data_IF_049101749984
#
_entry.id   IF_049101749984
#
_cell.length_a   1.000
_cell.length_b   1.000
_cell.length_c   1.000
_cell.angle_alpha   90.00
_cell.angle_beta   90.00
_cell.angle_gamma   90.00
#
_symmetry.space_group_name_H-M   'P 1'
#
loop_
_entity.id
_entity.type
_entity.pdbx_description
1 polymer ?
#
# COMPACT_ATOMS: atom_id res chain seq x y z
N UNK A 1 -15.96 19.81 -45.28
CA UNK A 1 -15.44 19.64 -44.34
C UNK A 1 -15.87 19.59 -43.10
N UNK A 2 -16.70 18.12 -42.27
CA UNK A 2 -16.94 18.63 -40.85
C UNK A 2 -15.53 18.51 -40.05
N UNK A 3 -15.20 19.77 -39.80
CA UNK A 3 -13.90 19.79 -38.60
C UNK A 3 -14.59 19.44 -37.55
N UNK A 4 -14.88 18.35 -37.31
CA UNK A 4 -15.47 17.92 -36.00
C UNK A 4 -14.70 18.40 -34.84
N UNK A 5 -15.09 19.36 -34.45
CA UNK A 5 -14.60 20.67 -33.64
C UNK A 5 -14.78 19.51 -32.10
N UNK A 6 -14.39 18.60 -32.13
CA UNK A 6 -14.59 17.82 -30.24
C UNK A 6 -15.04 18.80 -29.65
N UNK A 7 -15.34 19.06 -28.85
CA UNK A 7 -15.70 20.05 -27.92
C UNK A 7 -14.31 19.22 -26.57
N UNK A 8 -13.94 20.77 -25.92
CA UNK A 8 -12.82 19.97 -24.68
C UNK A 8 -13.48 19.21 -24.03
N UNK A 9 -14.96 19.16 -23.34
CA UNK A 9 -15.42 18.26 -22.29
C UNK A 9 -15.91 16.98 -23.31
N UNK A 10 -15.88 16.87 -24.37
CA UNK A 10 -15.67 15.44 -24.96
C UNK A 10 -14.11 15.08 -24.47
N UNK A 11 -13.07 15.30 -24.95
CA UNK A 11 -12.06 15.21 -24.98
C UNK A 11 -11.73 14.91 -23.29
N UNK A 12 -11.48 15.56 -22.69
CA UNK A 12 -11.79 15.50 -20.68
C UNK A 12 -12.75 14.16 -20.70
N UNK A 13 -13.59 14.27 -21.01
CA UNK A 13 -15.02 12.74 -20.90
C UNK A 13 -14.33 11.55 -21.90
N UNK A 14 -13.72 11.61 -22.66
CA UNK A 14 -13.18 10.20 -23.03
C UNK A 14 -11.71 10.35 -22.73
N UNK A 15 -10.96 11.27 -22.15
CA UNK A 15 -9.77 10.78 -21.28
C UNK A 15 -10.06 10.21 -19.81
N UNK A 16 -11.45 10.64 -18.93
CA UNK A 16 -11.07 9.98 -17.99
C UNK A 16 -12.07 9.02 -18.24
N UNK A 17 -12.77 8.14 -19.48
CA UNK A 17 -13.62 6.90 -19.74
C UNK A 17 -12.45 6.19 -20.27
N UNK A 18 -11.04 6.87 -20.66
CA UNK A 18 -9.65 5.92 -21.06
C UNK A 18 -9.42 5.78 -19.69
N UNK A 19 -9.00 6.34 -18.99
CA UNK A 19 -8.59 6.02 -17.67
C UNK A 19 -9.09 4.71 -16.80
N UNK A 20 -10.67 5.02 -17.02
CA UNK A 20 -11.08 4.06 -16.52
C UNK A 20 -11.55 2.53 -17.05
N UNK A 21 -11.17 2.49 -18.41
CA UNK A 21 -10.96 1.43 -19.15
C UNK A 21 -9.68 1.07 -19.20
N UNK A 22 -8.43 1.71 -19.22
CA UNK A 22 -7.17 1.23 -18.72
C UNK A 22 -7.03 0.80 -17.38
N UNK A 23 -7.80 0.40 -16.28
CA UNK A 23 -8.24 -0.01 -15.18
C UNK A 23 -8.56 -1.95 -15.52
N UNK A 24 -8.75 -2.06 -16.47
CA UNK A 24 -9.17 -3.88 -16.14
C UNK A 24 -7.87 -4.39 -17.50
N UNK A 25 -6.82 -4.74 -16.82
CA UNK A 25 -6.38 -6.02 -17.48
C UNK A 25 -6.55 -6.94 -16.20
N UNK A 26 -7.60 -7.81 -16.17
CA UNK A 26 -7.77 -9.17 -16.28
C UNK A 26 -7.48 -10.27 -14.68
N UNK A 27 -8.34 -10.37 -14.16
CA UNK A 27 -8.07 -11.28 -13.15
C UNK A 27 -7.59 -12.10 -13.25
N UNK A 28 -6.43 -12.66 -12.27
CA UNK A 28 -5.26 -14.10 -12.15
C UNK A 28 -4.93 -14.27 -13.60
N UNK A 29 -3.76 -14.37 -13.32
CA UNK A 29 -2.67 -15.28 -13.92
C UNK A 29 -2.75 -15.89 -12.54
N UNK A 30 -2.63 -17.57 -12.54
CA UNK A 30 -2.55 -18.49 -12.32
C UNK A 30 -1.31 -18.55 -10.46
N UNK A 31 -2.43 -18.59 -9.33
CA UNK A 31 -1.97 -19.58 -8.64
C UNK A 31 -0.96 -20.75 -9.16
N UNK A 32 0.30 -20.43 -8.70
CA UNK A 32 1.20 -20.98 -8.63
C UNK A 32 0.70 -22.01 -6.84
N UNK A 33 1.24 -23.26 -7.08
CA UNK A 33 0.31 -24.38 -5.77
C UNK A 33 0.52 -24.26 -4.42
N UNK A 34 -0.81 -23.88 -3.89
CA UNK A 34 -0.23 -24.59 -2.30
C UNK A 34 0.37 -25.74 -2.22
N UNK A 35 0.77 -25.68 -0.95
CA UNK A 35 1.74 -27.24 -0.39
C UNK A 35 3.21 -27.38 -1.03
N UNK A 36 4.07 -27.93 -0.45
CA UNK A 36 4.56 -28.29 0.81
C UNK A 36 5.47 -28.01 1.60
N UNK A 37 5.82 -27.31 2.35
CA UNK A 37 6.19 -28.45 2.93
C UNK A 37 6.06 -27.64 4.95
N UNK A 38 6.01 -28.73 6.18
CA UNK A 38 5.62 -27.93 7.31
C UNK A 38 7.10 -28.07 7.85
N UNK A 39 8.00 -27.26 7.66
CA UNK A 39 9.06 -27.25 8.81
C UNK A 39 9.57 -25.79 8.60
N UNK A 40 9.12 -25.12 9.79
CA UNK A 40 9.91 -23.96 10.17
C UNK A 40 10.06 -22.68 9.28
N UNK A 41 9.07 -21.93 9.20
CA UNK A 41 9.11 -20.61 8.47
C UNK A 41 10.73 -19.72 9.93
N UNK A 42 10.79 -19.83 10.98
CA UNK A 42 11.69 -19.38 11.70
C UNK A 42 12.11 -20.97 12.43
N UNK A 43 12.89 -21.49 12.46
CA UNK A 43 13.18 -22.01 13.42
C UNK A 43 14.95 -22.05 13.73
N UNK A 44 15.76 -21.68 14.61
CA UNK A 44 16.95 -22.41 15.17
C UNK A 44 16.14 -21.57 16.50
N UNK A 45 16.90 -23.02 17.18
CA UNK A 45 17.34 -23.15 18.73
C UNK A 45 16.74 -22.15 19.77
N UNK A 46 16.18 -23.34 20.97
CA UNK A 46 15.96 -22.70 22.32
C UNK A 46 17.88 -22.40 23.01
N UNK A 47 17.90 -21.27 23.53
CA UNK A 47 18.27 -21.01 24.57
C UNK A 47 17.86 -19.78 25.60
N UNK A 48 16.91 -20.02 26.17
CA UNK A 48 17.38 -20.43 27.57
C UNK A 48 18.21 -19.38 28.53
N UNK A 49 16.94 -18.58 29.55
CA UNK A 49 17.39 -17.83 30.43
C UNK A 49 17.83 -16.18 30.02
N UNK A 50 17.33 -15.47 30.34
CA UNK A 50 17.40 -14.17 30.34
C UNK A 50 16.56 -12.95 29.15
N UNK A 51 15.23 -12.73 29.41
CA UNK A 51 14.63 -11.87 28.09
C UNK A 51 15.29 -10.19 28.33
N UNK A 52 16.80 -10.39 27.75
CA UNK A 52 16.95 -8.95 27.08
C UNK A 52 17.56 -9.16 25.63
N UNK A 53 16.16 -8.70 24.91
CA UNK A 53 15.65 -8.59 23.23
C UNK A 53 16.93 -7.49 22.82
N UNK A 54 18.47 -7.48 22.22
CA UNK A 54 18.95 -6.67 22.02
C UNK A 54 18.80 -7.10 20.21
N UNK A 55 17.58 -6.93 19.63
CA UNK A 55 17.25 -7.23 18.34
C UNK A 55 18.07 -5.98 17.22
N UNK A 56 19.03 -5.90 16.93
CA UNK A 56 19.66 -5.19 15.93
C UNK A 56 19.72 -5.50 14.87
N UNK A 57 19.26 -4.87 13.24
CA UNK A 57 19.54 -5.32 12.29
C UNK A 57 19.72 -3.82 11.66
N UNK A 58 21.39 -4.27 11.05
CA UNK A 58 21.67 -2.98 9.96
C UNK A 58 20.58 -2.92 8.32
N UNK A 59 20.13 -4.34 8.10
CA UNK A 59 19.28 -3.93 6.81
C UNK A 59 18.14 -4.81 7.15
N UNK A 60 17.10 -4.10 7.17
CA UNK A 60 15.83 -4.54 7.13
C UNK A 60 15.05 -5.66 6.87
N UNK A 61 14.92 -6.55 7.61
CA UNK A 61 14.30 -7.69 7.02
C UNK A 61 12.69 -8.00 7.58
N UNK A 62 11.75 -7.43 6.78
CA UNK A 62 10.30 -7.43 6.89
C UNK A 62 9.71 -8.40 6.94
N UNK A 63 9.18 -9.25 8.26
CA UNK A 63 8.57 -10.38 8.47
C UNK A 63 6.50 -10.17 9.04
N UNK A 64 5.71 -10.20 8.41
CA UNK A 64 4.20 -10.39 9.03
C UNK A 64 4.02 -11.24 10.16
N UNK A 65 4.07 -10.90 11.04
CA UNK A 65 3.61 -12.19 12.46
C UNK A 65 2.09 -11.99 12.23
N UNK A 66 1.75 -12.84 12.61
CA UNK A 66 0.06 -13.41 13.07
C UNK A 66 -0.96 -12.27 13.44
N UNK A 67 0.14 -11.38 14.51
CA UNK A 67 -0.79 -10.34 15.20
C UNK A 67 -0.89 -9.18 14.11
N UNK A 68 -0.39 -9.20 12.69
CA UNK A 68 -0.33 -8.68 11.47
C UNK A 68 0.17 -7.27 11.47
N UNK A 69 1.00 -7.54 12.24
CA UNK A 69 2.01 -6.42 12.82
C UNK A 69 3.12 -6.76 11.38
N UNK A 70 3.92 -6.11 11.03
CA UNK A 70 5.37 -6.03 10.05
C UNK A 70 6.41 -6.10 11.34
N UNK A 71 7.44 -6.71 11.54
CA UNK A 71 8.38 -6.91 12.03
C UNK A 71 9.98 -6.81 10.86
N UNK A 72 11.11 -5.95 11.82
CA UNK A 72 11.87 -5.23 10.54
C UNK A 72 13.02 -6.34 10.84
N UNK A 73 13.55 -6.92 11.63
CA UNK A 73 14.49 -7.22 12.23
C UNK A 73 14.40 -8.48 11.36
N UNK A 74 13.00 -9.25 11.09
CA UNK A 74 12.95 -10.82 11.10
C UNK A 74 12.51 -11.11 11.77
N UNK A 75 12.91 -12.90 11.63
CA UNK A 75 12.25 -13.87 12.72
C UNK A 75 12.49 -13.49 13.98
N UNK A 76 14.05 -13.15 13.95
CA UNK A 76 14.53 -12.31 15.57
C UNK A 76 13.25 -11.32 16.63
N UNK A 77 13.06 -10.41 15.60
CA UNK A 77 12.30 -9.26 16.61
C UNK A 77 11.06 -9.82 16.59
N UNK A 78 10.39 -10.65 15.68
CA UNK A 78 8.61 -11.66 16.19
C UNK A 78 9.37 -12.50 16.92
N UNK A 79 10.27 -13.62 17.37
CA UNK A 79 9.86 -14.50 17.66
C UNK A 79 10.64 -13.43 19.66
N UNK A 80 11.03 -12.17 19.27
CA UNK A 80 11.20 -11.64 20.68
C UNK A 80 10.10 -10.97 21.34
N UNK A 81 9.03 -10.42 20.35
CA UNK A 81 7.51 -10.68 20.83
C UNK A 81 6.91 -11.60 21.03
N UNK A 82 7.51 -12.51 21.52
CA UNK A 82 6.82 -13.76 21.02
C UNK A 82 5.64 -13.96 20.38
N UNK A 83 5.68 -13.41 19.31
CA UNK A 83 5.07 -13.52 18.16
C UNK A 83 5.32 -14.81 16.52
N UNK A 84 4.42 -15.42 16.24
CA UNK A 84 4.82 -16.39 15.16
C UNK A 84 4.89 -15.17 14.25
N UNK A 85 5.67 -15.92 12.86
CA UNK A 85 5.79 -15.09 11.71
C UNK A 85 5.03 -15.81 10.68
N UNK A 86 3.23 -15.31 10.12
CA UNK A 86 2.58 -15.74 9.62
C UNK A 86 3.11 -15.70 7.54
N UNK A 87 4.08 -14.61 7.34
CA UNK A 87 4.46 -14.56 5.94
C UNK A 87 5.49 -13.72 6.05
N UNK A 88 6.54 -14.17 5.33
CA UNK A 88 8.06 -13.38 5.02
C UNK A 88 7.36 -12.40 4.12
N UNK A 89 7.91 -10.82 4.55
CA UNK A 89 7.73 -9.91 3.89
C UNK A 89 6.90 -8.62 4.70
N UNK A 90 6.46 -7.56 4.62
CA UNK A 90 5.33 -6.52 5.06
C UNK A 90 3.63 -7.50 5.44
N UNK A 91 3.69 -6.81 6.43
CA UNK A 91 1.91 -7.21 6.47
C UNK A 91 1.21 -6.66 5.73
N UNK A 92 -0.03 -7.18 4.62
CA UNK A 92 -0.83 -6.62 4.00
C UNK A 92 -1.41 -5.38 4.64
N UNK A 93 -1.53 -3.55 3.88
CA UNK A 93 -2.20 -2.97 4.84
C UNK A 93 -3.41 -2.64 4.90
N UNK A 94 -4.41 -3.75 5.04
CA UNK A 94 -6.02 -3.99 4.10
C UNK A 94 -6.20 -4.89 4.78
N UNK A 95 -6.97 -4.81 6.31
CA UNK A 95 -7.98 -5.21 6.71
C UNK A 95 -7.87 -4.41 8.55
N UNK A 96 -7.46 -3.36 8.99
CA UNK A 96 -7.91 -3.21 10.10
C UNK A 96 -6.93 -1.68 10.61
N UNK A 97 -8.04 -0.94 10.26
CA UNK A 97 -8.02 0.22 11.65
C UNK A 97 -7.43 1.47 10.92
N UNK A 98 -7.56 2.23 10.01
CA UNK A 98 -7.86 4.15 10.28
C UNK A 98 -6.53 4.85 10.58
N UNK A 99 -5.33 4.35 10.17
CA UNK A 99 -4.32 5.45 9.76
C UNK A 99 -5.40 6.92 9.40
N UNK A 100 -5.20 7.95 10.71
CA UNK A 100 -5.85 9.16 9.77
C UNK A 100 -5.93 9.82 8.91
N UNK A 101 -6.48 9.34 8.08
CA UNK A 101 -6.38 10.21 6.55
C UNK A 101 -6.90 11.68 6.69
N UNK A 102 -7.04 12.18 7.83
CA UNK A 102 -7.03 13.68 8.69
C UNK A 102 -5.45 14.19 7.24
N UNK A 103 -4.65 13.81 7.44
CA UNK A 103 -3.87 14.38 6.12
C UNK A 103 -4.31 14.89 4.63
N UNK A 104 -4.60 13.77 4.22
CA UNK A 104 -5.12 13.19 2.55
C UNK A 104 -6.69 14.40 2.62
N UNK A 105 -7.54 14.69 3.38
CA UNK A 105 -8.50 15.71 3.59
C UNK A 105 -8.55 17.03 3.16
N UNK A 106 -7.50 17.40 4.28
CA UNK A 106 -7.10 18.77 3.70
C UNK A 106 -6.54 18.94 2.70
N UNK A 107 -5.77 18.02 2.26
CA UNK A 107 -5.14 17.94 0.91
C UNK A 107 -5.65 18.36 0.22
N UNK A 108 -6.58 17.55 0.08
CA UNK A 108 -7.87 17.51 -0.75
C UNK A 108 -8.41 18.82 -1.39
N UNK A 109 -8.79 19.34 0.05
CA UNK A 109 -9.30 20.38 0.08
C UNK A 109 -9.01 21.86 -0.37
N UNK A 110 -7.36 21.92 0.08
CA UNK A 110 -6.79 22.78 -0.53
C UNK A 110 -6.32 22.19 -2.02
N UNK A 111 -6.31 21.10 -2.84
CA UNK A 111 -5.72 21.31 -3.69
C UNK A 111 -7.08 21.65 -5.13
N UNK A 112 -8.51 21.15 -4.23
CA UNK A 112 -9.94 22.00 -4.85
C UNK A 112 -9.81 23.48 -5.16
N UNK A 113 -9.20 23.86 -3.33
CA UNK A 113 -9.64 25.22 -3.60
C UNK A 113 -8.48 26.20 -4.55
N UNK A 114 -6.93 25.34 -4.88
CA UNK A 114 -6.23 26.13 -5.85
C UNK A 114 -6.59 26.05 -7.48
N UNK A 115 -7.41 24.94 -7.62
CA UNK A 115 -8.10 24.57 -8.98
C UNK A 115 -8.55 25.72 -8.93
N UNK A 116 -10.03 25.77 -8.01
CA UNK A 116 -11.01 26.93 -8.36
C UNK A 116 -10.53 28.24 -8.51
N UNK A 117 -9.19 28.50 -7.12
CA UNK A 117 -8.98 30.17 -7.55
C UNK A 117 -8.21 30.19 -8.98
N UNK A 118 -7.28 29.53 -9.71
CA UNK A 118 -6.54 29.77 -11.21
C UNK A 118 -7.68 29.49 -11.95
N UNK A 119 -8.92 29.12 -12.03
CA UNK A 119 -9.84 28.86 -13.11
C UNK A 119 -10.30 30.69 -13.25
N UNK A 120 -10.67 30.52 -11.18
CA UNK A 120 -11.43 32.29 -11.25
C UNK A 120 -10.29 33.13 -11.81
N UNK A 121 -9.27 33.47 -11.57
CA UNK A 121 -7.97 34.18 -11.92
C UNK A 121 -7.88 33.96 -13.62
N UNK A 122 -7.61 32.82 -14.35
CA UNK A 122 -7.82 32.85 -15.15
C UNK A 122 -8.76 33.43 -16.34
N UNK A 123 -9.86 33.36 -15.92
CA UNK A 123 -11.37 33.84 -16.53
C UNK A 123 -11.49 35.00 -16.26
N UNK A 124 -10.99 35.56 -14.97
CA UNK A 124 -11.54 36.96 -14.55
C UNK A 124 -10.58 37.95 -14.90
N UNK A 125 -9.66 37.87 -15.54
CA UNK A 125 -8.77 38.75 -16.20
C UNK A 125 -8.47 38.83 -17.88
N UNK A 126 -10.09 38.53 -18.29
CA UNK A 126 -10.17 38.31 -19.79
C UNK A 126 -11.60 38.72 -20.29
#
# INVERSE_FOLDING_TARGET
PKLLVISPFHVLLLSVLISFVGGEELMNPLRLPSEHDNQEICALIIDGEHCSCPVKCFRPDPVCGVDGKTYWCGCADARCAGVRVAKLGFCEVGNGGSAPVSGQVLLLLHIVWLILLGIFGLFGLL
#
